data_IF_484039581904
#
_entry.id   IF_484039581904
#
_cell.length_a   1.000
_cell.length_b   1.000
_cell.length_c   1.000
_cell.angle_alpha   90.00
_cell.angle_beta   90.00
_cell.angle_gamma   90.00
#
_symmetry.space_group_name_H-M   'P 1'
#
loop_
_entity.id
_entity.type
_entity.pdbx_description
1 polymer ?
#
# COMPACT_ATOMS: atom_id res chain seq x y z
N UNK A 1 -17.57 -29.55 -2.29
CA UNK A 1 -17.26 -31.17 -2.37
C UNK A 1 -15.43 -30.96 -2.37
N UNK A 2 -14.79 -30.67 -0.96
CA UNK A 2 -13.73 -30.18 -1.12
C UNK A 2 -12.43 -31.64 0.09
N UNK A 3 -12.29 -32.42 -0.29
CA UNK A 3 -11.70 -33.84 0.57
C UNK A 3 -10.06 -34.36 -0.35
N UNK A 4 -10.16 -33.75 -1.36
CA UNK A 4 -8.84 -34.46 -1.80
C UNK A 4 -7.80 -34.18 -3.20
N UNK A 5 -7.57 -32.90 -3.09
CA UNK A 5 -6.31 -32.00 -4.33
C UNK A 5 -5.69 -31.70 -3.32
N UNK A 6 -4.31 -32.06 -3.35
CA UNK A 6 -3.58 -30.89 -2.42
C UNK A 6 -2.65 -29.90 -3.72
N UNK A 7 -3.16 -29.96 -4.43
CA UNK A 7 -3.43 -28.74 -5.60
C UNK A 7 -3.62 -27.42 -4.83
N UNK A 8 -3.54 -26.14 -3.89
CA UNK A 8 -3.92 -25.35 -3.62
C UNK A 8 -3.83 -24.35 -5.04
N UNK A 9 -4.58 -24.17 -5.33
CA UNK A 9 -4.58 -23.00 -6.73
C UNK A 9 -4.63 -21.65 -5.87
N UNK A 10 -3.70 -20.92 -5.64
CA UNK A 10 -3.55 -19.70 -4.68
C UNK A 10 -3.53 -18.70 -6.31
N UNK A 11 -4.49 -17.69 -6.35
CA UNK A 11 -4.92 -16.87 -7.12
C UNK A 11 -4.41 -15.67 -6.64
N UNK A 12 -4.12 -14.68 -7.08
CA UNK A 12 -3.98 -13.12 -6.77
C UNK A 12 -5.03 -12.65 -5.92
N UNK A 13 -6.24 -12.88 -6.04
CA UNK A 13 -7.61 -12.28 -5.67
C UNK A 13 -7.79 -12.98 -4.37
N UNK A 14 -7.73 -14.90 -4.17
CA UNK A 14 -7.59 -15.56 -3.11
C UNK A 14 -6.79 -15.48 -2.03
N UNK A 15 -5.55 -15.11 -2.63
CA UNK A 15 -4.23 -16.11 -1.74
C UNK A 15 -4.14 -15.32 -0.69
N UNK A 16 -5.24 -14.04 -0.47
CA UNK A 16 -4.96 -12.97 1.07
C UNK A 16 -6.36 -13.72 2.04
N UNK A 17 -7.35 -13.57 1.15
CA UNK A 17 -8.34 -14.43 1.85
C UNK A 17 -7.93 -16.05 2.26
N UNK A 18 -7.29 -16.81 1.55
CA UNK A 18 -6.75 -18.02 1.90
C UNK A 18 -5.80 -18.15 3.43
N UNK A 19 -4.63 -17.14 2.85
CA UNK A 19 -4.00 -16.90 4.06
C UNK A 19 -4.34 -16.10 5.90
N UNK A 20 -5.57 -15.77 5.49
CA UNK A 20 -6.41 -15.09 7.04
C UNK A 20 -6.96 -16.82 6.95
N UNK A 21 -7.80 -17.41 6.34
CA UNK A 21 -7.97 -18.46 6.82
C UNK A 21 -6.79 -19.68 7.32
N UNK A 22 -6.33 -19.90 6.66
CA UNK A 22 -5.04 -20.55 6.80
C UNK A 22 -4.38 -20.06 8.36
N UNK A 23 -4.46 -18.61 8.52
CA UNK A 23 -4.01 -18.31 10.18
C UNK A 23 -4.87 -18.83 10.83
N UNK A 24 -6.34 -18.05 10.64
CA UNK A 24 -7.41 -18.61 11.69
C UNK A 24 -7.65 -19.71 11.69
N UNK A 25 -7.24 -20.95 10.96
CA UNK A 25 -7.62 -22.35 11.52
C UNK A 25 -6.32 -23.07 11.74
N UNK A 26 -4.90 -22.20 12.12
CA UNK A 26 -3.71 -22.85 12.45
C UNK A 26 -3.17 -23.98 11.57
N UNK A 27 -3.12 -23.56 10.29
CA UNK A 27 -2.49 -24.54 9.18
C UNK A 27 -0.97 -23.70 9.14
N UNK A 28 -0.16 -24.05 9.20
CA UNK A 28 1.27 -22.78 8.92
C UNK A 28 1.49 -23.67 7.28
N UNK A 29 1.74 -24.84 7.07
CA UNK A 29 1.79 -25.43 6.06
C UNK A 29 0.99 -24.18 5.04
N UNK A 30 0.00 -24.43 4.81
CA UNK A 30 -1.29 -23.76 3.90
C UNK A 30 -0.25 -21.66 4.17
N UNK A 31 -0.06 -21.30 5.46
CA UNK A 31 -0.02 -19.99 5.47
C UNK A 31 1.17 -19.59 5.14
N UNK A 32 2.42 -20.31 4.98
CA UNK A 32 3.51 -20.40 4.54
C UNK A 32 3.49 -20.69 2.84
N UNK A 33 2.81 -21.31 2.20
CA UNK A 33 3.06 -21.15 0.31
C UNK A 33 1.86 -20.04 0.39
N UNK A 34 1.13 -19.55 1.11
CA UNK A 34 0.58 -18.45 0.66
C UNK A 34 1.57 -17.25 1.03
N UNK A 35 2.32 -17.21 1.58
CA UNK A 35 3.18 -15.62 1.74
C UNK A 35 4.99 -16.23 0.64
N UNK A 36 4.88 -17.35 0.61
CA UNK A 36 5.56 -17.83 -0.60
C UNK A 36 4.99 -17.02 -1.97
N UNK A 37 3.99 -17.89 -2.25
CA UNK A 37 3.82 -17.32 -3.25
C UNK A 37 3.35 -15.76 -3.59
N UNK A 38 2.88 -14.85 -2.17
CA UNK A 38 3.01 -13.55 -2.15
C UNK A 38 4.80 -12.79 -2.40
N UNK A 39 5.40 -13.35 -1.73
CA UNK A 39 6.85 -13.00 -2.16
C UNK A 39 6.95 -12.99 -3.55
N UNK A 40 6.76 -14.17 -4.24
CA UNK A 40 6.98 -14.23 -5.72
C UNK A 40 6.17 -13.20 -6.58
N UNK A 41 5.16 -12.90 -6.04
CA UNK A 41 3.93 -11.90 -6.95
C UNK A 41 4.71 -10.72 -6.77
N UNK A 42 5.29 -10.57 -5.69
CA UNK A 42 5.52 -8.96 -5.05
C UNK A 42 5.96 -8.34 -6.31
N UNK A 43 5.24 -6.84 -6.82
CA UNK A 43 5.85 -5.97 -7.62
C UNK A 43 5.30 -5.07 -7.06
N UNK A 44 6.24 -4.18 -7.87
CA UNK A 44 6.08 -2.07 -7.31
C UNK A 44 3.83 -1.94 -7.24
N UNK A 45 3.48 -2.18 -8.00
CA UNK A 45 1.88 -1.91 -8.42
C UNK A 45 1.05 -2.58 -6.92
N UNK A 46 1.87 -3.98 -6.34
CA UNK A 46 0.92 -4.21 -5.42
C UNK A 46 1.26 -4.25 -4.16
N UNK A 47 2.91 -3.65 -3.92
CA UNK A 47 3.60 -3.27 -2.77
C UNK A 47 2.85 -2.74 -2.09
N UNK A 48 2.45 -1.94 -2.10
CA UNK A 48 1.43 -1.22 -1.38
C UNK A 48 0.55 -1.56 -0.76
N UNK A 49 -0.42 -2.49 -1.63
CA UNK A 49 -1.50 -2.92 -0.80
C UNK A 49 -1.10 -4.03 -0.07
N UNK A 50 0.06 -4.98 -0.50
CA UNK A 50 0.77 -5.99 0.53
C UNK A 50 1.22 -5.50 1.39
N UNK A 51 1.91 -4.50 1.78
CA UNK A 51 2.44 -4.09 3.20
C UNK A 51 1.45 -3.37 3.69
N UNK A 52 -0.51 -2.99 3.66
CA UNK A 52 -1.14 -2.99 3.89
C UNK A 52 -1.84 -4.31 4.82
N UNK A 53 -1.87 -5.63 4.17
CA UNK A 53 -2.52 -6.79 4.42
C UNK A 53 -1.19 -7.22 5.43
N UNK A 54 0.11 -7.09 5.00
CA UNK A 54 1.25 -7.90 5.72
C UNK A 54 1.22 -7.36 7.33
N UNK A 55 0.65 -6.50 7.27
CA UNK A 55 0.74 -5.51 8.65
C UNK A 55 -0.43 -5.96 9.17
N UNK A 56 -1.55 -5.97 9.00
CA UNK A 56 -2.59 -7.09 9.60
C UNK A 56 -2.93 -8.20 9.66
N UNK A 57 -2.00 -8.87 8.97
CA UNK A 57 -1.62 -10.53 9.28
C UNK A 57 -0.44 -10.55 9.96
N UNK A 58 -0.16 -9.64 10.69
CA UNK A 58 1.08 -9.51 11.45
C UNK A 58 2.54 -10.70 10.90
N UNK A 59 2.50 -10.54 9.22
CA UNK A 59 3.82 -11.10 8.65
C UNK A 59 5.06 -10.09 8.88
N UNK A 60 6.23 -10.05 9.69
CA UNK A 60 7.10 -9.17 9.25
C UNK A 60 8.30 -9.63 8.09
N UNK A 61 8.35 -10.41 7.89
CA UNK A 61 8.93 -11.12 6.96
C UNK A 61 8.52 -10.51 5.34
N UNK A 62 7.16 -11.24 5.26
CA UNK A 62 6.07 -10.34 4.13
C UNK A 62 6.48 -8.46 4.38
N UNK A 63 6.47 -7.91 5.18
CA UNK A 63 6.64 -6.69 5.16
C UNK A 63 8.11 -5.58 5.27
N UNK A 64 8.57 -6.68 5.58
CA UNK A 64 10.16 -6.08 5.53
C UNK A 64 10.42 -6.27 3.59
N UNK A 65 9.98 -7.73 2.89
CA UNK A 65 9.92 -7.76 1.39
C UNK A 65 9.64 -6.85 0.84
N UNK A 66 8.18 -5.97 0.94
CA UNK A 66 7.24 -5.29 0.56
C UNK A 66 7.97 -3.77 0.34
N UNK A 67 8.46 -3.32 1.79
CA UNK A 67 9.46 -2.22 1.98
C UNK A 67 10.87 -2.54 0.89
N UNK A 68 11.89 -3.83 0.94
CA UNK A 68 12.50 -3.73 0.02
C UNK A 68 12.14 -3.10 -1.62
N UNK A 69 11.02 -3.63 -1.91
CA UNK A 69 10.44 -3.53 -3.18
C UNK A 69 9.90 -1.76 -3.41
N UNK A 70 9.47 -1.24 -2.32
CA UNK A 70 8.98 0.12 -2.03
C UNK A 70 9.96 0.97 -2.34
N UNK A 71 11.01 0.97 -1.57
CA UNK A 71 12.23 1.97 -1.11
C UNK A 71 12.71 1.77 -2.92
N UNK A 72 13.68 0.23 -3.13
CA UNK A 72 13.94 0.27 -4.71
C UNK A 72 13.49 0.78 -5.94
N UNK A 73 11.72 0.94 -6.06
CA UNK A 73 11.01 1.56 -7.00
C UNK A 73 9.90 2.40 -6.32
N UNK A 74 10.38 3.08 -5.56
CA UNK A 74 9.33 3.93 -5.42
C UNK A 74 8.48 5.32 -5.81
N UNK A 75 9.07 5.42 -7.04
CA UNK A 75 8.11 5.99 -8.06
C UNK A 75 7.23 5.44 -8.30
N UNK A 76 7.81 3.85 -9.15
CA UNK A 76 6.05 3.27 -9.65
C UNK A 76 5.39 2.91 -8.40
N UNK A 77 5.62 2.07 -7.59
CA UNK A 77 4.73 2.12 -6.10
C UNK A 77 3.91 3.26 -5.69
N UNK A 78 4.69 4.35 -5.70
CA UNK A 78 3.70 5.50 -5.37
C UNK A 78 2.13 5.78 -6.56
N UNK A 79 3.15 5.85 -7.72
CA UNK A 79 2.54 6.20 -8.70
C UNK A 79 1.21 4.73 -9.30
N UNK A 80 1.40 3.78 -9.07
CA UNK A 80 0.28 2.41 -8.66
C UNK A 80 -1.12 3.15 -8.43
N UNK A 81 -1.79 2.58 -8.96
CA UNK A 81 -3.26 2.09 -8.31
C UNK A 81 -3.39 1.50 -6.85
N UNK A 82 -2.65 0.84 -6.71
CA UNK A 82 -2.72 0.20 -5.32
C UNK A 82 -2.12 0.93 -4.41
N UNK A 83 -1.62 1.91 -4.47
CA UNK A 83 -0.99 3.07 -3.68
C UNK A 83 -2.85 3.91 -3.41
N UNK A 84 -3.64 4.17 -4.18
CA UNK A 84 -4.81 4.65 -4.35
C UNK A 84 -5.36 4.11 -3.42
N UNK A 85 -5.32 2.63 -2.93
CA UNK A 85 -6.31 1.84 -1.78
C UNK A 85 -5.76 1.22 -0.84
N UNK A 86 -4.71 1.93 -0.16
CA UNK A 86 -3.82 1.64 1.31
C UNK A 86 -5.29 2.32 2.28
N UNK A 87 -4.78 2.19 3.37
CA UNK A 87 -5.79 3.06 4.31
C UNK A 87 -4.42 3.82 4.97
N UNK A 88 -5.42 5.15 5.68
CA UNK A 88 -4.29 5.91 5.89
C UNK A 88 -3.58 5.74 7.05
N UNK A 89 -3.67 4.73 7.35
CA UNK A 89 -1.92 4.43 8.34
C UNK A 89 -0.80 3.92 8.12
N UNK A 90 -1.65 3.27 6.38
CA UNK A 90 -0.28 2.44 5.50
C UNK A 90 0.30 3.83 5.16
N UNK A 91 -0.74 5.01 4.48
CA UNK A 91 -0.29 5.58 3.53
C UNK A 91 0.75 7.30 4.85
N UNK A 92 0.50 7.04 5.80
CA UNK A 92 1.71 8.00 6.91
C UNK A 92 2.66 7.37 7.01
N UNK A 93 2.91 5.95 7.00
CA UNK A 93 4.11 5.34 7.48
C UNK A 93 4.73 5.45 5.87
N UNK A 94 4.14 5.04 5.02
CA UNK A 94 4.95 5.37 3.78
C UNK A 94 5.42 7.06 3.58
N UNK A 95 4.76 7.87 3.59
CA UNK A 95 4.94 9.56 3.18
C UNK A 95 5.95 9.73 4.66
N UNK A 96 5.92 9.41 6.00
CA UNK A 96 6.93 9.62 6.97
C UNK A 96 8.56 8.42 6.38
N UNK A 97 8.24 7.92 5.76
CA UNK A 97 10.04 6.90 5.17
C UNK A 97 10.83 8.17 4.80
N UNK A 98 11.78 7.92 5.65
CA UNK A 98 13.24 8.51 4.74
C UNK A 98 13.82 7.89 3.56
N UNK A 99 13.33 6.61 3.65
CA UNK A 99 14.44 5.77 2.83
C UNK A 99 13.46 5.59 1.32
N UNK A 100 12.95 6.43 1.58
CA UNK A 100 12.07 6.79 -0.10
C UNK A 100 12.89 7.56 -1.08
N UNK A 101 13.56 6.61 -1.91
CA UNK A 101 14.47 6.84 -3.08
C UNK A 101 13.72 7.63 -4.04
N UNK A 102 12.83 8.63 -3.69
CA UNK A 102 12.16 8.99 -4.93
C UNK A 102 11.88 10.95 -4.48
N UNK A 103 11.68 11.77 -5.58
CA UNK A 103 11.40 13.45 -5.54
C UNK A 103 9.59 13.45 -4.66
N UNK A 104 10.12 14.37 -3.46
CA UNK A 104 8.94 14.76 -2.89
C UNK A 104 8.19 15.59 -3.45
N UNK A 105 7.76 16.00 -4.90
CA UNK A 105 7.21 16.10 -6.13
C UNK A 105 6.32 14.97 -6.77
N UNK A 106 6.71 13.90 -6.51
CA UNK A 106 6.33 12.07 -6.99
C UNK A 106 5.26 11.86 -5.23
N UNK A 107 6.08 12.29 -4.14
CA UNK A 107 5.60 11.54 -3.29
C UNK A 107 4.24 12.47 -2.90
N UNK A 108 4.28 13.85 -3.14
CA UNK A 108 3.16 14.97 -3.14
C UNK A 108 1.84 14.94 -4.17
N UNK A 109 2.38 14.12 -5.56
CA UNK A 109 1.16 13.69 -6.20
C UNK A 109 0.39 12.13 -5.90
N UNK A 110 1.47 11.48 -5.14
CA UNK A 110 0.61 10.12 -5.12
C UNK A 110 -0.45 11.03 -3.89
N UNK A 111 -0.10 11.16 -2.84
CA UNK A 111 -0.70 11.78 -1.48
C UNK A 111 -1.83 12.47 -2.38
N UNK A 112 -1.64 13.45 -3.44
CA UNK A 112 -2.78 13.69 -3.83
C UNK A 112 -3.64 13.09 -4.98
N UNK A 113 -3.40 12.13 -5.18
CA UNK A 113 -4.11 10.96 -5.92
C UNK A 113 -4.73 10.03 -4.94
N UNK A 114 -4.27 9.82 -3.63
CA UNK A 114 -4.81 9.18 -2.55
C UNK A 114 -6.12 10.03 -2.21
N UNK A 115 -5.93 11.25 -2.25
CA UNK A 115 -6.76 12.05 -1.10
C UNK A 115 -8.07 12.36 -2.46
N UNK A 116 -8.22 12.12 -3.83
CA UNK A 116 -8.58 12.05 -4.73
C UNK A 116 -9.47 10.69 -4.21
N UNK A 117 -8.96 9.39 -4.74
CA UNK A 117 -9.72 8.03 -4.24
C UNK A 117 -10.31 8.09 -3.19
N UNK A 118 -10.04 8.65 -2.00
CA UNK A 118 -10.34 8.42 -0.99
C UNK A 118 -12.24 9.44 -0.50
N UNK A 119 -11.17 10.37 -1.35
CA UNK A 119 -12.82 11.75 -1.42
C UNK A 119 -14.41 10.48 -2.49
N UNK A 120 -13.61 9.70 -3.12
CA UNK A 120 -14.57 9.37 -4.03
C UNK A 120 -15.01 7.97 -3.44
N UNK A 121 -14.35 6.84 -2.57
CA UNK A 121 -14.69 5.89 -1.88
C UNK A 121 -15.81 6.67 -0.54
N UNK A 122 -15.52 7.71 0.20
CA UNK A 122 -16.34 8.15 1.15
C UNK A 122 -17.74 8.94 0.55
N UNK A 123 -18.00 8.99 -1.23
CA UNK A 123 -18.90 9.64 -1.44
C UNK A 123 -18.72 11.08 -1.76
N UNK A 124 -17.55 11.68 -1.26
CA UNK A 124 -17.72 13.55 -0.91
C UNK A 124 -16.99 13.77 -2.53
N UNK A 125 -17.63 15.03 -3.15
CA UNK A 125 -17.25 15.55 -4.10
C UNK A 125 -15.46 16.17 -3.77
N UNK A 126 -14.89 15.92 -4.74
CA UNK A 126 -12.90 16.05 -4.76
C UNK A 126 -13.07 17.59 -4.86
N UNK A 127 -13.27 18.18 -3.43
CA UNK A 127 -12.63 19.34 -3.47
C UNK A 127 -11.35 19.91 -2.68
N UNK A 128 -10.55 20.75 -2.84
CA UNK A 128 -9.77 21.11 -1.96
C UNK A 128 -9.46 21.25 -0.50
N UNK A 129 -11.05 21.27 0.16
CA UNK A 129 -11.50 21.40 1.50
C UNK A 129 -11.66 19.66 1.55
N UNK A 130 -12.09 18.90 0.92
CA UNK A 130 -12.43 17.25 1.34
C UNK A 130 -10.81 16.86 1.38
N UNK A 131 -10.31 17.30 0.38
CA UNK A 131 -8.65 16.47 0.43
C UNK A 131 -8.17 16.83 1.23
N UNK A 132 -8.15 17.93 2.08
CA UNK A 132 -7.77 18.00 3.59
C UNK A 132 -7.96 17.96 3.99
N UNK A 133 -9.18 17.36 4.38
CA UNK A 133 -10.26 16.66 5.38
C UNK A 133 -9.92 15.57 5.30
N UNK A 134 -9.72 14.35 3.97
CA UNK A 134 -9.24 12.62 4.13
C UNK A 134 -7.66 12.69 4.43
N UNK A 135 -7.12 13.59 3.86
CA UNK A 135 -5.60 13.56 4.20
C UNK A 135 -5.45 13.65 5.89
N UNK A 136 -5.81 14.81 6.37
CA UNK A 136 -6.03 15.38 8.05
C UNK A 136 -4.27 15.49 8.08
N UNK A 137 -3.73 14.36 9.05
CA UNK A 137 -2.39 14.86 9.70
C UNK A 137 -0.89 14.30 8.44
N UNK A 138 -1.64 13.67 7.01
CA UNK A 138 -0.65 12.95 6.53
C UNK A 138 -0.25 14.13 5.24
N UNK A 139 -1.33 15.67 5.06
CA UNK A 139 -0.73 16.74 4.36
C UNK A 139 0.31 17.23 5.37
N UNK A 140 0.67 17.13 6.50
CA UNK A 140 1.42 17.78 7.04
C UNK A 140 2.74 16.89 7.28
N UNK A 141 2.86 15.34 6.67
CA UNK A 141 4.21 14.18 6.76
C UNK A 141 5.00 14.77 5.72
N UNK A 142 4.07 15.23 4.79
CA UNK A 142 5.13 15.66 3.14
C UNK A 142 6.03 16.69 3.80
N UNK A 143 7.13 16.47 3.62
CA UNK A 143 8.32 17.48 3.65
C UNK A 143 8.26 18.52 3.22
N UNK A 144 6.96 19.81 3.09
CA UNK A 144 6.88 20.95 2.26
C UNK A 144 7.94 22.10 2.08
N UNK A 145 8.60 22.10 3.22
CA UNK A 145 10.18 23.15 3.02
C UNK A 145 11.01 22.90 2.01
N UNK A 146 11.04 21.26 1.72
CA UNK A 146 12.18 20.94 0.51
C UNK A 146 11.68 21.48 -1.11
N UNK A 147 9.76 21.45 -1.30
CA UNK A 147 9.13 21.83 -2.36
C UNK A 147 9.62 23.51 -2.62
N UNK A 148 10.05 23.60 -3.74
CA UNK A 148 10.14 25.58 -4.55
C UNK A 148 9.19 26.12 -4.22
N UNK A 149 8.69 27.47 -4.31
CA UNK A 149 7.47 28.04 -4.18
C UNK A 149 6.72 27.89 -5.73
N UNK A 150 7.59 27.45 -6.59
CA UNK A 150 7.23 27.38 -8.11
C UNK A 150 6.55 26.46 -8.27
N UNK A 151 6.94 25.13 -7.86
CA UNK A 151 6.34 23.85 -7.50
C UNK A 151 4.61 23.71 -6.74
N UNK A 152 4.79 24.50 -5.75
CA UNK A 152 3.72 24.30 -4.94
C UNK A 152 2.80 25.47 -5.32
N UNK A 153 2.97 26.22 -6.65
CA UNK A 153 2.14 27.26 -7.45
C UNK A 153 1.51 26.68 -8.82
N UNK A 154 2.14 26.11 -9.22
CA UNK A 154 1.72 25.02 -10.41
C UNK A 154 1.10 23.96 -10.29
N UNK A 155 0.82 23.35 -8.94
CA UNK A 155 0.36 22.10 -8.93
C UNK A 155 -0.85 22.24 -8.06
#
# INVERSE_FOLDING_TARGET
RYMYSDEIDLEADTVLATLYAAKKYIVPALAKACVNFLETSLEAKNACVLLSQSRLFEEPELTQRCWEVIDAQAEMALKSEGFCEIDQQTLEIIVTREALNTKEVVVFEAVLNWAEAECKRQGLPVTPRNKRNVLGKALYLVRIPTMTLEEFANG
#
